data_IF_605302001529
#
_entry.id   IF_605302001529
#
_cell.length_a   1.000
_cell.length_b   1.000
_cell.length_c   1.000
_cell.angle_alpha   90.00
_cell.angle_beta   90.00
_cell.angle_gamma   90.00
#
_symmetry.space_group_name_H-M   'P 1'
#
loop_
_entity.id
_entity.type
_entity.pdbx_description
1 polymer ?
#
# COMPACT_ATOMS: atom_id res chain seq x y z
N UNK A 1 -24.29 29.18 -8.41
CA UNK A 1 -25.10 29.12 -6.80
C UNK A 1 -24.36 30.78 -6.79
N UNK A 2 -25.32 31.41 -5.24
CA UNK A 2 -24.14 32.38 -4.82
C UNK A 2 -23.50 32.12 -3.59
N UNK A 3 -22.11 32.57 -3.46
CA UNK A 3 -21.51 32.39 -2.41
C UNK A 3 -22.36 32.62 -1.08
N UNK A 4 -23.41 33.17 -0.87
CA UNK A 4 -23.84 33.65 0.42
C UNK A 4 -25.22 32.70 0.54
N UNK A 5 -25.67 31.97 -0.68
CA UNK A 5 -26.83 31.46 -0.52
C UNK A 5 -26.24 29.86 -0.40
N UNK A 6 -24.82 29.73 -0.62
CA UNK A 6 -24.41 28.01 -0.17
C UNK A 6 -23.69 28.63 1.32
N UNK A 7 -23.63 29.35 1.68
CA UNK A 7 -23.16 29.75 3.27
C UNK A 7 -24.44 28.88 3.88
N UNK A 8 -25.63 29.74 3.66
CA UNK A 8 -26.66 29.51 4.24
C UNK A 8 -27.03 28.01 4.45
N UNK A 9 -27.46 27.27 2.89
CA UNK A 9 -27.64 25.92 2.48
C UNK A 9 -26.41 25.01 3.59
N UNK A 10 -25.13 25.10 3.22
CA UNK A 10 -24.22 24.41 4.21
C UNK A 10 -24.59 24.52 5.57
N UNK A 11 -24.83 25.90 6.11
CA UNK A 11 -25.23 25.92 7.66
C UNK A 11 -26.16 24.90 7.82
N UNK A 12 -27.16 24.59 7.25
CA UNK A 12 -28.28 24.23 7.69
C UNK A 12 -28.33 22.69 7.40
N UNK A 13 -27.13 22.55 6.61
CA UNK A 13 -27.02 20.59 7.04
C UNK A 13 -26.34 20.47 7.58
N UNK A 14 -25.27 21.18 7.91
CA UNK A 14 -24.07 21.12 9.41
C UNK A 14 -24.97 20.99 10.85
N UNK A 15 -25.84 22.07 10.99
CA UNK A 15 -27.09 22.08 11.77
C UNK A 15 -28.03 20.79 11.96
N UNK A 16 -28.41 20.17 11.14
CA UNK A 16 -28.91 18.50 10.83
C UNK A 16 -28.31 17.70 11.01
N UNK A 17 -26.93 17.50 10.81
CA UNK A 17 -25.78 16.37 10.96
C UNK A 17 -25.54 16.33 12.77
N UNK A 18 -25.85 17.79 13.08
CA UNK A 18 -25.51 17.91 14.58
C UNK A 18 -26.67 17.20 15.41
N UNK A 19 -27.80 17.00 14.60
CA UNK A 19 -28.87 16.33 15.30
C UNK A 19 -29.60 14.92 14.68
N UNK A 20 -29.10 14.92 13.76
CA UNK A 20 -29.55 13.29 12.68
C UNK A 20 -28.18 12.49 12.17
N UNK A 21 -26.99 12.63 13.04
CA UNK A 21 -25.62 12.22 11.83
C UNK A 21 -25.89 10.90 11.05
N UNK A 22 -25.77 11.81 10.00
CA UNK A 22 -25.35 10.96 8.41
C UNK A 22 -24.16 9.94 8.48
N UNK A 23 -22.58 10.51 8.93
CA UNK A 23 -21.40 9.75 8.64
C UNK A 23 -21.63 8.64 9.26
N UNK A 24 -21.03 7.38 8.42
CA UNK A 24 -21.37 6.15 8.29
C UNK A 24 -20.27 5.47 7.24
N UNK A 25 -19.40 4.54 8.11
CA UNK A 25 -18.70 3.31 7.35
C UNK A 25 -19.12 2.08 7.06
N UNK A 26 -19.88 1.25 6.04
CA UNK A 26 -20.54 -0.09 6.16
C UNK A 26 -19.33 -1.01 5.73
N UNK A 27 -19.39 -1.87 5.97
CA UNK A 27 -18.93 -3.31 5.43
C UNK A 27 -19.14 -3.40 3.72
N UNK A 28 -18.63 -3.39 3.05
CA UNK A 28 -18.83 -3.85 1.54
C UNK A 28 -19.10 -4.61 1.01
N UNK A 29 -18.92 -5.61 1.51
CA UNK A 29 -20.28 -7.36 1.27
C UNK A 29 -21.06 -7.69 2.06
N UNK A 30 -21.76 -7.00 2.85
CA UNK A 30 -22.63 -6.51 3.89
C UNK A 30 -23.30 -5.27 3.04
N UNK A 31 -22.85 -4.86 2.38
CA UNK A 31 -23.43 -3.66 1.54
C UNK A 31 -24.23 -4.10 0.12
N UNK A 32 -22.94 -4.95 -0.32
CA UNK A 32 -23.49 -5.33 -1.60
C UNK A 32 -24.71 -6.58 -1.25
N UNK A 33 -24.33 -7.47 -0.39
CA UNK A 33 -25.53 -8.35 -0.16
C UNK A 33 -26.98 -7.54 0.51
N UNK A 34 -26.80 -6.48 0.64
CA UNK A 34 -28.44 -5.83 0.94
C UNK A 34 -28.75 -5.19 0.16
N UNK A 35 -28.01 -5.18 -1.44
CA UNK A 35 -28.30 -4.33 -2.54
C UNK A 35 -28.57 -5.69 -3.47
N UNK A 36 -28.16 -6.32 -3.69
CA UNK A 36 -28.24 -7.57 -4.48
C UNK A 36 -28.84 -9.25 -3.51
N UNK A 37 -29.59 -8.84 -2.92
CA UNK A 37 -30.23 -10.25 -2.90
C UNK A 37 -30.65 -11.29 -3.66
N UNK A 38 -30.04 -12.45 -2.83
CA UNK A 38 -30.38 -13.34 -4.30
C UNK A 38 -29.56 -13.60 -5.42
N UNK A 39 -28.45 -12.88 -5.78
CA UNK A 39 -27.56 -12.83 -6.85
C UNK A 39 -26.08 -13.42 -5.81
N UNK A 40 -25.43 -14.18 -7.00
CA UNK A 40 -23.97 -14.71 -7.13
C UNK A 40 -23.33 -13.52 -6.90
N UNK A 41 -22.56 -13.18 -6.18
CA UNK A 41 -21.19 -12.48 -6.33
C UNK A 41 -20.18 -12.11 -7.14
N UNK A 42 -20.63 -11.40 -7.59
CA UNK A 42 -19.61 -10.67 -9.16
C UNK A 42 -17.79 -10.98 -8.80
N UNK A 43 -17.10 -10.91 -9.83
CA UNK A 43 -15.56 -11.02 -9.98
C UNK A 43 -15.19 -10.83 -8.64
N UNK A 44 -15.78 -9.16 -8.68
CA UNK A 44 -14.91 -8.46 -7.74
C UNK A 44 -15.36 -8.43 -6.09
N UNK A 45 -16.64 -8.92 -5.54
CA UNK A 45 -17.00 -9.35 -4.22
C UNK A 45 -16.41 -10.45 -4.23
N UNK A 46 -15.94 -11.51 -5.02
CA UNK A 46 -15.66 -13.06 -5.02
C UNK A 46 -13.61 -12.90 -4.54
N UNK A 47 -13.17 -11.77 -4.61
CA UNK A 47 -12.12 -11.95 -4.87
C UNK A 47 -11.90 -10.99 -3.04
N UNK A 48 -12.55 -9.95 -2.94
CA UNK A 48 -12.95 -9.49 -1.47
C UNK A 48 -13.03 -10.39 -0.73
N UNK A 49 -13.86 -11.38 -0.92
CA UNK A 49 -14.51 -12.29 0.32
C UNK A 49 -13.48 -13.40 0.10
N UNK A 50 -12.57 -13.94 -1.01
CA UNK A 50 -11.19 -14.52 -0.89
C UNK A 50 -9.98 -14.38 -0.37
N UNK A 51 -9.55 -13.04 -0.37
CA UNK A 51 -8.59 -12.27 0.27
C UNK A 51 -9.44 -12.26 1.47
N UNK A 52 -10.36 -12.37 2.25
CA UNK A 52 -11.01 -12.71 3.79
C UNK A 52 -10.70 -13.25 4.49
N UNK A 53 -11.26 -14.62 3.60
CA UNK A 53 -10.89 -15.93 3.78
C UNK A 53 -9.31 -16.71 4.08
N UNK A 54 -7.83 -16.38 3.33
CA UNK A 54 -7.09 -15.93 3.44
C UNK A 54 -5.99 -15.36 4.65
N UNK A 55 -6.45 -14.42 4.98
CA UNK A 55 -6.13 -13.61 6.09
C UNK A 55 -6.58 -13.75 7.58
N UNK A 56 -7.54 -13.91 7.64
CA UNK A 56 -8.51 -14.45 8.55
C UNK A 56 -9.25 -15.86 8.79
N UNK A 57 -8.42 -16.23 9.92
CA UNK A 57 -9.31 -18.18 10.33
C UNK A 57 -10.49 -17.58 10.89
N UNK A 58 -10.94 -16.83 11.16
CA UNK A 58 -11.92 -16.40 12.43
C UNK A 58 -13.08 -15.44 11.49
N UNK A 59 -14.60 -15.31 11.83
CA UNK A 59 -15.11 -14.13 11.23
C UNK A 59 -14.82 -12.88 11.76
N UNK A 60 -14.82 -12.72 10.47
CA UNK A 60 -14.93 -10.95 10.51
C UNK A 60 -14.70 -9.99 11.43
N UNK A 61 -13.85 -9.29 11.98
CA UNK A 61 -14.19 -8.47 13.54
C UNK A 61 -15.16 -7.49 13.17
N UNK A 62 -16.41 -7.42 13.54
CA UNK A 62 -17.25 -6.42 14.01
C UNK A 62 -16.60 -5.10 14.17
N UNK A 63 -17.34 -4.03 13.24
CA UNK A 63 -16.57 -2.57 13.05
C UNK A 63 -16.60 -1.92 14.75
N UNK A 64 -17.93 -2.55 15.10
CA UNK A 64 -18.11 -1.64 16.74
C UNK A 64 -17.26 -2.15 17.30
N UNK A 65 -16.41 -3.46 17.17
CA UNK A 65 -15.15 -4.10 18.41
C UNK A 65 -13.98 -3.26 17.61
N UNK A 66 -13.74 -3.23 16.83
CA UNK A 66 -12.41 -2.68 15.95
C UNK A 66 -12.29 -0.74 16.63
N UNK A 67 -13.37 -0.20 17.12
CA UNK A 67 -13.99 1.21 17.63
C UNK A 67 -13.69 0.92 18.93
N UNK A 68 -13.51 0.02 19.46
CA UNK A 68 -13.13 -0.50 21.32
C UNK A 68 -11.39 -0.44 21.14
N UNK A 69 -10.93 -0.15 20.38
CA UNK A 69 -9.68 -0.66 20.40
C UNK A 69 -8.93 0.84 19.60
N UNK A 70 -7.27 1.43 20.57
CA UNK A 70 -7.08 2.42 20.71
C UNK A 70 -5.07 1.93 20.62
N UNK A 71 -4.73 1.78 19.62
CA UNK A 71 -4.59 2.40 18.13
C UNK A 71 -5.71 1.32 17.84
N UNK A 72 -6.63 2.13 16.74
CA UNK A 72 -7.75 0.97 15.77
C UNK A 72 -6.58 -0.07 15.16
N UNK A 73 -7.15 -1.28 14.17
CA UNK A 73 -6.50 -2.14 13.29
C UNK A 73 -6.46 -1.54 11.95
N UNK A 74 -5.98 -1.09 11.30
CA UNK A 74 -5.37 -0.85 10.03
C UNK A 74 -6.02 -1.61 9.14
N UNK A 75 -6.57 -1.93 8.12
CA UNK A 75 -7.19 -2.36 7.07
C UNK A 75 -5.98 -2.49 6.31
N UNK A 76 -5.15 -3.42 5.81
CA UNK A 76 -4.00 -3.36 4.78
C UNK A 76 -5.03 -3.23 3.30
N UNK A 77 -5.77 -3.28 3.10
CA UNK A 77 -7.07 -3.35 2.04
C UNK A 77 -7.97 -2.30 2.00
N UNK A 78 -7.76 -1.04 1.09
CA UNK A 78 -8.90 -0.21 0.97
C UNK A 78 -9.71 -0.60 0.55
N UNK A 79 -10.94 -0.11 0.94
CA UNK A 79 -12.47 -0.44 0.43
C UNK A 79 -13.29 -1.35 0.43
N UNK A 80 -12.33 -1.95 1.66
CA UNK A 80 -13.43 -2.99 2.45
C UNK A 80 -14.74 -2.52 2.92
N UNK A 81 -14.35 -1.28 3.68
CA UNK A 81 -15.08 -0.64 3.73
C UNK A 81 -15.63 0.81 2.85
N UNK A 82 -17.17 1.09 2.98
CA UNK A 82 -17.89 2.42 2.22
C UNK A 82 -17.98 3.42 2.70
N UNK A 83 -17.83 4.57 2.58
CA UNK A 83 -18.41 5.42 3.34
C UNK A 83 -19.67 5.65 2.93
N UNK A 84 -20.66 6.24 3.59
CA UNK A 84 -21.68 6.79 3.17
C UNK A 84 -22.44 8.02 4.04
N UNK A 85 -22.64 8.84 3.73
CA UNK A 85 -23.48 10.08 4.48
C UNK A 85 -24.44 10.85 3.59
N UNK A 86 -25.78 10.64 3.69
CA UNK A 86 -26.88 11.80 3.12
C UNK A 86 -26.18 13.43 2.94
N UNK A 87 -25.34 13.57 4.22
CA UNK A 87 -25.59 15.06 3.89
C UNK A 87 -24.18 15.39 3.22
N UNK A 88 -23.29 14.22 3.19
CA UNK A 88 -22.35 14.86 2.53
C UNK A 88 -21.97 14.85 0.98
N UNK A 89 -23.37 14.18 0.74
CA UNK A 89 -24.07 14.15 -0.69
C UNK A 89 -24.41 15.40 -0.89
N UNK A 90 -25.20 16.00 -0.27
CA UNK A 90 -25.40 17.43 -0.30
C UNK A 90 -24.29 18.11 -0.19
N UNK A 91 -23.61 18.20 0.45
CA UNK A 91 -22.70 19.55 0.60
C UNK A 91 -21.97 19.00 -0.63
N UNK A 92 -21.30 17.85 -1.29
CA UNK A 92 -21.18 17.83 -2.69
C UNK A 92 -21.71 18.49 -3.73
N UNK A 93 -23.31 18.34 -3.63
CA UNK A 93 -23.69 19.18 -4.79
C UNK A 93 -23.71 20.06 -4.52
N UNK A 94 -23.53 21.20 -3.68
CA UNK A 94 -23.43 22.61 -3.11
C UNK A 94 -22.35 22.66 -3.78
N UNK A 95 -20.88 22.05 -3.16
CA UNK A 95 -19.51 22.44 -3.47
C UNK A 95 -19.46 22.77 -5.29
N UNK A 96 -19.97 21.23 -5.98
CA UNK A 96 -20.08 21.31 -7.93
C UNK A 96 -21.12 22.61 -8.32
N UNK A 97 -21.85 22.80 -7.89
CA UNK A 97 -22.77 24.02 -7.92
C UNK A 97 -21.61 25.55 -7.54
N UNK A 98 -20.80 25.52 -7.22
CA UNK A 98 -19.86 26.81 -6.95
C UNK A 98 -18.96 27.22 -7.83
N UNK A 99 -18.32 28.38 -8.47
CA UNK A 99 -17.12 28.62 -8.94
C UNK A 99 -15.97 28.64 -8.76
N UNK A 100 -14.84 27.71 -9.25
CA UNK A 100 -13.55 27.57 -8.24
C UNK A 100 -13.02 28.43 -7.19
N UNK A 101 -13.58 29.71 -7.79
CA UNK A 101 -12.50 30.97 -7.11
C UNK A 101 -13.83 30.91 -4.81
N UNK A 102 -14.99 30.32 -5.31
CA UNK A 102 -15.83 30.40 -4.18
C UNK A 102 -15.82 29.31 -3.62
N UNK A 103 -15.15 27.62 -4.61
CA UNK A 103 -15.02 26.60 -3.66
C UNK A 103 -13.90 27.07 -2.86
N UNK A 104 -12.67 27.70 -3.08
CA UNK A 104 -11.93 28.06 -1.98
C UNK A 104 -12.25 29.10 -0.92
N UNK A 105 -13.61 30.02 -0.68
CA UNK A 105 -13.55 30.81 0.17
C UNK A 105 -14.25 29.58 0.87
N UNK A 106 -15.32 28.77 0.51
CA UNK A 106 -16.07 28.04 1.11
C UNK A 106 -15.25 27.06 2.27
N UNK A 107 -14.22 26.36 1.61
CA UNK A 107 -13.09 25.40 2.15
C UNK A 107 -12.48 26.17 3.59
N UNK A 108 -12.31 27.65 3.19
CA UNK A 108 -11.50 28.66 4.13
C UNK A 108 -12.45 28.76 5.30
N UNK A 109 -13.78 28.99 4.67
CA UNK A 109 -14.77 28.62 6.06
C UNK A 109 -15.14 27.86 6.76
N UNK A 110 -15.27 26.64 5.79
CA UNK A 110 -15.06 25.16 6.59
C UNK A 110 -14.72 25.20 7.54
N UNK A 111 -12.86 25.33 7.20
CA UNK A 111 -12.09 24.94 8.07
C UNK A 111 -11.90 25.71 9.05
N UNK A 112 -12.50 27.11 8.84
CA UNK A 112 -12.52 28.19 9.74
C UNK A 112 -13.62 27.74 11.07
N UNK A 113 -14.57 26.92 10.43
CA UNK A 113 -15.34 26.61 11.86
C UNK A 113 -15.02 25.46 12.79
N UNK A 114 -14.24 24.86 12.43
CA UNK A 114 -13.33 23.84 13.51
C UNK A 114 -12.78 24.57 14.48
N UNK A 115 -12.37 26.27 14.46
CA UNK A 115 -11.92 27.20 15.28
C UNK A 115 -12.88 27.60 16.25
N UNK A 116 -13.76 27.61 15.35
CA UNK A 116 -15.33 28.37 16.65
C UNK A 116 -15.50 27.59 17.79
N UNK A 117 -16.75 28.21 18.37
CA UNK A 117 -16.96 27.22 19.77
C UNK A 117 -18.33 26.38 19.11
N UNK A 118 -17.95 25.90 18.63
CA UNK A 118 -19.60 24.65 17.69
C UNK A 118 -19.61 24.10 19.01
N UNK A 119 -21.21 23.55 18.82
CA UNK A 119 -21.87 23.32 19.90
C UNK A 119 -21.88 21.57 19.81
N UNK A 120 -21.81 20.79 20.92
CA UNK A 120 -22.40 19.08 20.87
C UNK A 120 -23.62 19.14 21.33
N UNK A 121 -24.38 18.22 20.67
CA UNK A 121 -25.59 17.59 21.46
C UNK A 121 -25.69 16.09 21.80
N UNK A 122 -26.16 15.85 22.81
CA UNK A 122 -26.57 14.91 23.41
C UNK A 122 -27.27 13.93 22.84
N UNK A 123 -26.75 12.46 22.03
CA UNK A 123 -27.50 12.03 21.10
C UNK A 123 -28.49 10.96 21.73
N UNK A 124 -30.00 10.41 21.45
CA UNK A 124 -30.85 9.83 21.69
C UNK A 124 -30.26 8.73 21.40
N UNK A 125 -29.89 8.05 20.00
CA UNK A 125 -29.23 7.20 19.96
C UNK A 125 -28.62 6.16 20.94
N UNK A 126 -28.68 4.86 20.73
CA UNK A 126 -27.92 3.74 21.34
C UNK A 126 -26.71 3.70 21.01
N UNK A 127 -25.69 4.42 21.69
CA UNK A 127 -24.13 4.28 21.31
C UNK A 127 -24.39 5.21 19.81
N UNK A 128 -24.39 6.29 19.54
CA UNK A 128 -23.57 6.72 18.21
C UNK A 128 -22.43 6.65 18.05
N UNK A 129 -22.06 6.94 17.06
CA UNK A 129 -20.65 6.85 16.29
C UNK A 129 -20.46 8.06 15.30
N UNK A 130 -19.62 8.59 15.16
CA UNK A 130 -18.78 9.09 15.95
C UNK A 130 -19.31 9.82 17.25
N UNK A 131 -19.09 9.42 18.39
CA UNK A 131 -19.41 10.11 19.66
C UNK A 131 -18.60 10.22 21.11
N UNK A 132 -18.58 11.46 21.61
CA UNK A 132 -17.91 11.23 22.77
C UNK A 132 -18.64 11.15 23.70
N UNK A 133 -19.07 10.23 24.93
CA UNK A 133 -19.75 10.24 25.83
C UNK A 133 -21.45 10.67 25.43
N UNK A 134 -21.51 10.36 24.59
CA UNK A 134 -23.02 10.19 23.59
C UNK A 134 -23.20 11.23 23.15
N UNK A 135 -22.21 12.59 23.59
CA UNK A 135 -22.42 13.37 22.54
C UNK A 135 -22.02 13.25 21.15
N UNK A 136 -22.62 14.60 20.27
CA UNK A 136 -21.94 13.89 18.83
C UNK A 136 -22.33 15.62 18.54
N UNK A 137 -21.53 15.44 17.06
CA UNK A 137 -21.26 17.03 16.61
C UNK A 137 -21.40 16.65 14.92
N UNK A 138 -21.25 17.82 14.05
CA UNK A 138 -20.77 17.96 12.93
C UNK A 138 -19.66 17.67 12.40
N UNK A 139 -18.64 17.69 13.27
CA UNK A 139 -16.85 17.57 12.59
C UNK A 139 -16.74 16.28 12.20
N UNK A 140 -17.47 15.71 12.31
CA UNK A 140 -17.01 14.14 11.59
C UNK A 140 -17.20 14.30 10.00
N UNK A 141 -18.21 14.86 9.53
CA UNK A 141 -19.04 15.19 8.15
C UNK A 141 -17.80 16.52 7.73
N UNK A 142 -17.46 17.15 8.57
CA UNK A 142 -16.42 18.08 8.05
C UNK A 142 -15.64 17.90 7.96
N UNK A 143 -14.90 16.91 9.00
CA UNK A 143 -13.15 16.25 8.40
C UNK A 143 -13.34 15.79 7.16
N UNK A 144 -14.49 14.39 6.75
CA UNK A 144 -15.02 13.69 5.92
C UNK A 144 -14.80 14.58 4.32
N UNK A 145 -15.83 15.36 4.73
CA UNK A 145 -16.17 16.68 3.48
C UNK A 145 -14.56 17.01 2.90
N UNK A 146 -13.21 18.06 3.68
CA UNK A 146 -12.35 18.43 3.95
C UNK A 146 -11.46 17.53 2.62
N UNK A 147 -10.94 16.38 4.01
CA UNK A 147 -10.55 15.74 3.46
C UNK A 147 -10.61 15.03 1.98
N UNK A 148 -11.75 14.53 1.25
CA UNK A 148 -12.07 13.72 0.88
C UNK A 148 -12.31 14.90 -1.09
N UNK A 149 -12.02 15.91 -0.73
CA UNK A 149 -11.78 17.26 -1.57
C UNK A 149 -10.59 17.54 -1.78
N UNK A 150 -9.67 16.80 -1.24
CA UNK A 150 -8.10 16.74 -1.26
C UNK A 150 -7.19 18.43 -0.52
N UNK A 151 -8.45 18.26 0.89
CA UNK A 151 -8.05 19.97 1.59
C UNK A 151 -7.35 19.29 3.26
N UNK A 152 -6.71 18.10 3.18
CA UNK A 152 -6.16 17.49 4.21
C UNK A 152 -5.04 18.73 5.06
N UNK A 153 -4.28 19.09 3.93
CA UNK A 153 -3.18 20.08 4.71
C UNK A 153 -3.79 21.17 5.46
N UNK A 154 -4.93 21.61 4.73
CA UNK A 154 -5.75 22.74 5.30
C UNK A 154 -5.88 22.60 6.84
N UNK A 155 -6.54 21.39 6.87
CA UNK A 155 -7.19 20.67 8.14
C UNK A 155 -6.39 20.26 9.27
N UNK A 156 -5.38 19.77 9.08
CA UNK A 156 -4.23 19.40 9.91
C UNK A 156 -3.43 21.02 10.52
N UNK A 157 -3.30 21.67 9.50
CA UNK A 157 -3.35 23.33 9.91
C UNK A 157 -3.65 23.82 10.91
N UNK A 158 -5.35 24.27 10.63
CA UNK A 158 -5.68 24.46 11.26
C UNK A 158 -5.86 23.82 12.83
N UNK A 159 -6.07 22.78 12.88
CA UNK A 159 -6.40 21.78 13.93
C UNK A 159 -4.64 22.02 14.68
N UNK A 160 -3.47 22.05 14.59
CA UNK A 160 -2.32 22.65 15.27
C UNK A 160 -2.33 24.02 16.11
N UNK A 161 -3.43 24.66 15.41
CA UNK A 161 -3.26 25.92 15.83
C UNK A 161 -4.64 26.07 17.15
N UNK A 162 -5.57 25.50 17.51
CA UNK A 162 -6.65 25.48 18.52
C UNK A 162 -6.04 25.68 19.57
N UNK A 163 -6.66 26.57 19.96
CA UNK A 163 -6.66 26.85 21.72
C UNK A 163 -7.33 25.88 22.44
N UNK A 164 -8.52 25.41 22.54
CA UNK A 164 -9.44 24.85 23.37
C UNK A 164 -9.92 23.68 23.14
N UNK A 165 -9.57 22.82 23.64
CA UNK A 165 -10.59 21.38 23.57
C UNK A 165 -12.01 21.48 24.02
N UNK A 166 -12.66 20.83 22.89
CA UNK A 166 -13.39 20.64 22.87
C UNK A 166 -14.59 19.15 22.30
N UNK A 167 -15.80 19.10 22.94
CA UNK A 167 -16.74 17.72 22.53
C UNK A 167 -16.55 17.46 20.66
N UNK A 168 -16.48 18.43 19.55
CA UNK A 168 -16.65 18.24 18.93
C UNK A 168 -15.23 18.06 18.23
N UNK A 169 -14.24 18.69 18.65
CA UNK A 169 -12.76 17.73 18.29
C UNK A 169 -12.42 16.68 18.62
N UNK A 170 -13.00 15.93 19.80
CA UNK A 170 -12.73 14.47 20.28
C UNK A 170 -13.58 14.10 19.19
N UNK A 171 -14.78 14.20 18.44
CA UNK A 171 -15.43 13.37 17.82
C UNK A 171 -14.53 13.60 16.29
N UNK A 172 -13.84 14.53 16.04
CA UNK A 172 -13.04 14.82 14.57
C UNK A 172 -12.34 13.92 14.48
N UNK A 173 -11.12 14.01 15.70
CA UNK A 173 -10.35 12.68 15.63
C UNK A 173 -10.70 11.60 16.06
N UNK A 174 -11.62 10.85 16.29
CA UNK A 174 -12.73 9.75 16.30
C UNK A 174 -12.68 9.32 14.49
N UNK A 175 -13.42 10.21 14.02
CA UNK A 175 -13.64 10.12 12.72
C UNK A 175 -12.03 9.96 12.30
N UNK A 176 -11.29 10.85 12.12
CA UNK A 176 -10.14 10.69 11.33
C UNK A 176 -9.20 9.43 11.79
N UNK A 177 -9.39 8.76 13.06
CA UNK A 177 -8.94 7.07 13.33
C UNK A 177 -9.38 6.42 12.20
N UNK A 178 -11.11 6.47 11.92
CA UNK A 178 -11.82 5.79 11.06
C UNK A 178 -11.40 5.91 9.60
N UNK A 179 -11.16 7.04 9.25
CA UNK A 179 -10.60 7.12 7.72
C UNK A 179 -9.41 6.44 7.35
N UNK A 180 -8.39 6.69 8.42
CA UNK A 180 -7.01 6.22 8.58
C UNK A 180 -7.10 4.28 8.56
N UNK A 181 -7.60 4.12 9.92
CA UNK A 181 -7.95 2.68 9.64
C UNK A 181 -8.76 1.98 8.92
N UNK A 182 -9.95 2.45 8.52
CA UNK A 182 -10.65 1.49 6.96
C UNK A 182 -10.28 1.92 5.80
N UNK A 183 -9.48 3.14 5.56
CA UNK A 183 -9.26 3.89 3.89
C UNK A 183 -8.48 4.74 3.91
N UNK A 184 -7.07 4.59 4.53
CA UNK A 184 -6.04 5.18 4.33
C UNK A 184 -5.75 5.57 3.22
N UNK A 185 -5.75 5.39 1.93
CA UNK A 185 -5.73 5.87 0.76
C UNK A 185 -6.58 7.13 0.29
N UNK A 186 -7.12 8.00 1.22
CA UNK A 186 -7.46 9.28 1.48
C UNK A 186 -6.46 10.03 1.91
N UNK A 187 -5.43 9.87 1.99
CA UNK A 187 -4.07 10.41 2.37
C UNK A 187 -3.32 9.81 1.83
N UNK A 188 -2.37 10.54 1.06
CA UNK A 188 -1.02 9.71 0.54
C UNK A 188 0.63 9.67 1.32
N UNK A 189 0.91 8.85 1.05
CA UNK A 189 2.41 8.46 2.25
C UNK A 189 2.78 9.25 2.63
N UNK A 190 3.14 10.93 1.92
CA UNK A 190 3.57 12.31 2.37
C UNK A 190 2.95 12.79 3.61
N UNK A 191 2.01 13.04 3.28
CA UNK A 191 0.21 13.30 4.16
C UNK A 191 0.28 12.59 5.34
N UNK A 192 0.54 11.15 5.22
CA UNK A 192 0.51 10.46 6.58
C UNK A 192 1.74 9.73 7.34
N UNK A 193 2.86 10.63 6.86
CA UNK A 193 4.22 10.96 7.05
C UNK A 193 4.67 12.29 8.16
N UNK A 194 3.44 13.73 7.34
CA UNK A 194 3.37 14.90 7.69
C UNK A 194 2.61 15.21 9.07
N UNK A 195 1.46 14.22 9.29
CA UNK A 195 0.12 14.29 9.91
C UNK A 195 0.86 14.63 11.31
N UNK A 196 1.82 13.39 11.76
CA UNK A 196 2.22 13.15 13.53
C UNK A 196 3.01 14.48 13.78
N UNK A 197 3.78 15.36 12.99
CA UNK A 197 4.09 16.81 13.27
C UNK A 197 3.83 17.49 13.47
N UNK A 198 2.54 17.38 12.39
CA UNK A 198 1.29 18.76 12.56
C UNK A 198 0.74 18.62 13.90
N UNK A 199 0.33 17.85 14.22
CA UNK A 199 -0.31 17.07 15.34
C UNK A 199 0.30 17.38 16.94
N UNK A 200 2.15 17.36 16.96
CA UNK A 200 2.64 17.65 17.69
C UNK A 200 2.49 18.18 18.78
N UNK A 201 2.21 19.75 18.87
CA UNK A 201 1.97 21.34 18.92
C UNK A 201 0.79 20.78 19.72
N UNK A 202 -0.67 20.51 19.26
CA UNK A 202 -1.72 20.05 19.79
C UNK A 202 -1.73 19.26 20.70
N UNK A 203 -0.96 17.94 20.30
CA UNK A 203 -1.08 17.05 21.82
C UNK A 203 0.19 17.58 23.08
N UNK A 204 1.13 18.41 22.65
CA UNK A 204 1.46 18.56 23.87
C UNK A 204 0.80 19.98 24.94
N UNK A 205 0.20 20.91 24.09
CA UNK A 205 -0.78 21.87 24.57
C UNK A 205 -2.03 21.08 25.44
N UNK A 206 -2.57 20.10 24.68
CA UNK A 206 -3.74 19.52 25.28
C UNK A 206 -3.19 18.69 26.53
N UNK A 207 -1.94 17.96 26.34
CA UNK A 207 -1.17 17.33 27.49
C UNK A 207 -0.76 17.78 28.65
N UNK A 208 -0.91 19.62 28.45
CA UNK A 208 -0.94 20.59 29.51
C UNK A 208 -1.75 20.18 30.01
N UNK A 209 -2.95 20.48 29.72
CA UNK A 209 -4.15 20.70 30.30
C UNK A 209 -4.54 19.38 31.34
N UNK A 210 -4.57 18.20 30.17
CA UNK A 210 -4.68 17.12 31.58
C UNK A 210 -4.00 17.58 32.51
N UNK A 211 -2.58 17.24 32.38
CA UNK A 211 -1.73 16.82 33.69
C UNK A 211 -2.44 18.31 34.87
N UNK A 212 -2.97 19.57 34.10
CA UNK A 212 -3.21 20.73 35.08
C UNK A 212 -4.30 20.07 36.07
N UNK A 213 -5.20 19.75 35.45
CA UNK A 213 -6.51 18.59 35.85
C UNK A 213 -6.05 17.97 36.69
N UNK A 214 -5.31 17.28 36.91
CA UNK A 214 -4.54 15.73 38.01
C UNK A 214 -3.35 16.11 38.93
N UNK A 215 -2.78 17.41 38.71
CA UNK A 215 -2.28 17.80 39.50
C UNK A 215 -3.17 18.59 40.44
N UNK A 216 -3.56 19.24 40.70
CA UNK A 216 -4.96 20.38 41.30
C UNK A 216 -5.16 19.29 42.45
N UNK A 217 -5.43 18.05 42.06
CA UNK A 217 -6.26 17.06 43.03
C UNK A 217 -5.47 17.03 44.09
N UNK A 218 -4.11 16.80 44.03
CA UNK A 218 -2.62 15.91 44.58
C UNK A 218 -2.61 17.51 45.93
N UNK A 219 -2.55 18.27 45.61
CA UNK A 219 -2.56 19.88 46.11
C UNK A 219 -3.25 20.07 47.11
N UNK A 220 -4.73 19.65 47.51
CA UNK A 220 -5.78 19.58 48.24
C UNK A 220 -7.14 20.29 48.27
N UNK A 221 -6.79 21.16 46.75
CA UNK A 221 -7.90 22.27 45.69
C UNK A 221 -8.38 21.52 45.28
N UNK A 222 -9.56 20.86 45.21
CA UNK A 222 -10.00 19.99 44.05
C UNK A 222 -10.44 20.94 43.39
N UNK A 223 -9.75 20.10 41.83
CA UNK A 223 -10.51 21.14 40.95
C UNK A 223 -12.16 21.43 40.31
N UNK A 224 -12.11 22.80 39.51
CA UNK A 224 -13.37 22.80 39.41
C UNK A 224 -14.20 21.84 38.86
N UNK A 225 -15.63 21.62 38.79
CA UNK A 225 -15.93 20.69 37.61
C UNK A 225 -16.03 20.93 36.08
N UNK A 226 -15.73 22.31 36.06
CA UNK A 226 -15.18 22.41 34.41
C UNK A 226 -13.85 22.29 34.30
N UNK A 227 -13.21 22.59 34.99
CA UNK A 227 -11.68 22.17 35.16
C UNK A 227 -11.40 20.72 34.77
N UNK A 228 -12.07 19.86 35.27
CA UNK A 228 -12.02 18.31 35.65
C UNK A 228 -13.17 17.92 33.84
N UNK A 229 -13.67 18.14 33.37
CA UNK A 229 -14.12 18.35 32.16
C UNK A 229 -13.74 18.56 31.15
N UNK A 230 -13.06 20.19 31.25
CA UNK A 230 -12.09 19.87 30.42
C UNK A 230 -10.74 19.55 30.16
N UNK A 231 -10.41 18.94 30.94
CA UNK A 231 -9.13 17.90 31.11
C UNK A 231 -9.84 16.40 31.18
N UNK A 232 -10.85 16.37 31.09
CA UNK A 232 -11.56 14.65 29.97
C UNK A 232 -12.00 14.82 28.59
N UNK A 233 -11.79 15.99 28.20
CA UNK A 233 -12.06 16.37 26.85
C UNK A 233 -10.81 16.21 26.42
N UNK A 234 -9.80 16.77 27.07
CA UNK A 234 -8.55 16.95 26.44
C UNK A 234 -7.72 15.51 26.50
N UNK A 235 -8.04 14.54 27.41
CA UNK A 235 -7.27 13.43 27.18
C UNK A 235 -8.05 12.33 26.56
N UNK A 236 -9.29 12.62 25.74
CA UNK A 236 -10.05 12.20 24.67
C UNK A 236 -9.49 12.48 23.26
N UNK A 237 -9.00 13.59 23.08
CA UNK A 237 -8.47 14.40 22.09
C UNK A 237 -6.44 13.85 21.96
N UNK A 238 -6.15 13.45 23.24
CA UNK A 238 -4.50 12.72 23.57
C UNK A 238 -4.76 11.73 22.91
N UNK A 239 -5.88 10.74 23.22
CA UNK A 239 -5.98 9.16 23.34
C UNK A 239 -6.00 9.17 21.92
N UNK A 240 -7.20 9.90 21.21
CA UNK A 240 -7.46 10.14 19.49
C UNK A 240 -6.13 9.91 18.95
N UNK A 241 -5.28 11.50 19.30
CA UNK A 241 -4.09 11.80 18.69
C UNK A 241 -3.17 10.40 18.74
N UNK A 242 -2.88 10.02 19.81
CA UNK A 242 -2.11 8.73 20.33
C UNK A 242 -2.11 7.48 19.02
N UNK A 243 -3.88 7.16 18.78
CA UNK A 243 -4.37 5.88 18.09
C UNK A 243 -3.75 6.38 16.51
N UNK A 244 -4.04 7.67 16.51
CA UNK A 244 -4.24 7.98 14.66
C UNK A 244 -2.63 8.54 14.65
N UNK A 245 -1.58 8.63 15.54
CA UNK A 245 -0.08 8.73 14.86
C UNK A 245 0.49 6.93 14.75
N UNK A 246 -0.16 5.63 15.63
CA UNK A 246 0.16 4.46 15.00
C UNK A 246 -0.46 3.58 13.88
N UNK A 247 -1.81 4.38 13.58
CA UNK A 247 -2.86 3.83 12.60
C UNK A 247 -1.67 4.21 11.28
N UNK A 248 -1.32 6.12 11.43
CA UNK A 248 -0.32 6.53 10.17
C UNK A 248 0.94 5.74 9.78
N UNK A 249 1.53 5.42 10.79
CA UNK A 249 2.78 4.54 10.78
C UNK A 249 2.44 3.09 10.71
N UNK A 250 1.27 2.56 10.84
CA UNK A 250 0.59 1.03 10.24
C UNK A 250 0.41 1.06 8.04
N UNK A 251 -0.18 2.13 8.35
CA UNK A 251 -0.68 2.96 6.81
C UNK A 251 0.30 3.24 5.82
N UNK A 252 1.28 3.87 6.30
CA UNK A 252 2.98 3.84 5.63
C UNK A 252 3.49 2.60 5.16
N UNK A 253 3.46 1.44 6.21
CA UNK A 253 3.90 0.79 6.01
C UNK A 253 3.63 -0.15 5.01
N UNK A 254 1.96 -0.01 4.89
CA UNK A 254 1.17 -0.58 3.22
C UNK A 254 1.54 0.10 1.99
N UNK A 255 2.03 1.02 2.30
CA UNK A 255 2.29 2.20 1.23
C UNK A 255 3.87 1.12 0.76
N UNK A 256 4.63 1.32 1.62
CA UNK A 256 5.86 0.55 1.46
C UNK A 256 6.08 -1.36 1.09
N UNK A 257 4.80 -1.63 1.75
CA UNK A 257 4.54 -3.11 1.39
C UNK A 257 3.99 -3.15 -0.14
N UNK A 258 3.32 -2.51 -0.66
CA UNK A 258 2.79 -2.50 -2.03
C UNK A 258 3.85 -1.64 -3.32
N UNK A 259 4.90 -1.32 -2.60
CA UNK A 259 5.82 -0.69 -3.34
C UNK A 259 6.67 -1.66 -3.77
N UNK A 260 7.07 -2.23 -2.20
CA UNK A 260 8.34 -3.28 -2.57
C UNK A 260 7.94 -4.66 -3.42
N UNK A 261 6.16 -4.94 -3.28
CA UNK A 261 5.79 -5.91 -4.05
C UNK A 261 5.72 -5.60 -5.53
N UNK A 262 5.46 -4.57 -5.50
CA UNK A 262 5.14 -4.81 -7.12
C UNK A 262 6.97 -4.47 -7.58
N UNK A 263 7.86 -3.62 -6.87
CA UNK A 263 8.87 -3.76 -7.50
C UNK A 263 9.98 -5.10 -7.60
N UNK A 264 9.56 -5.67 -6.66
CA UNK A 264 10.30 -7.40 -6.73
C UNK A 264 9.13 -8.36 -6.36
N UNK A 265 8.65 -8.81 -7.65
CA UNK A 265 8.09 -9.87 -7.23
C UNK A 265 8.15 -11.24 -6.92
N UNK A 266 9.48 -11.71 -6.97
CA UNK A 266 10.28 -13.27 -6.54
C UNK A 266 11.26 -13.21 -6.09
N UNK A 267 11.51 -12.70 -4.58
CA UNK A 267 12.87 -12.86 -4.56
C UNK A 267 13.75 -14.21 -4.23
N UNK A 268 12.88 -15.33 -4.70
CA UNK A 268 13.72 -16.79 -5.28
C UNK A 268 14.64 -16.32 -6.00
N UNK A 269 14.21 -15.87 -7.41
CA UNK A 269 14.95 -15.28 -8.32
C UNK A 269 15.98 -14.56 -8.30
N UNK A 270 15.54 -13.18 -7.43
CA UNK A 270 16.59 -12.72 -6.91
C UNK A 270 17.98 -13.19 -6.12
N UNK A 271 17.48 -14.58 -5.18
CA UNK A 271 18.45 -15.38 -4.44
C UNK A 271 19.59 -15.73 -5.57
N UNK A 272 18.38 -16.55 -6.91
CA UNK A 272 19.40 -17.68 -7.39
C UNK A 272 19.82 -16.56 -8.40
N UNK A 273 19.79 -15.73 -9.22
CA UNK A 273 20.65 -14.73 -9.17
C UNK A 273 21.74 -14.59 -8.78
N UNK A 274 22.26 -14.45 -7.29
CA UNK A 274 23.59 -14.31 -6.54
C UNK A 274 24.04 -15.42 -6.87
N UNK A 275 23.46 -16.72 -6.30
CA UNK A 275 23.87 -18.04 -6.84
C UNK A 275 24.22 -18.49 -8.06
N UNK A 276 23.89 -17.86 -9.01
CA UNK A 276 24.49 -17.98 -10.55
C UNK A 276 25.74 -17.35 -10.59
N UNK A 277 25.30 -15.85 -10.20
CA UNK A 277 27.21 -14.87 -10.19
C UNK A 277 28.26 -15.73 -9.36
N UNK A 278 27.57 -15.88 -8.36
CA UNK A 278 29.02 -16.79 -7.39
C UNK A 278 29.25 -18.23 -8.21
N UNK A 279 28.75 -18.80 -8.11
CA UNK A 279 28.38 -20.24 -8.93
C UNK A 279 29.68 -20.15 -10.57
N UNK A 280 29.25 -18.76 -10.98
CA UNK A 280 30.23 -18.78 -12.37
C UNK A 280 31.51 -18.35 -12.36
N UNK A 281 31.76 -17.61 -11.11
CA UNK A 281 33.28 -16.88 -10.67
C UNK A 281 33.80 -18.36 -10.22
N UNK A 282 33.05 -19.06 -9.13
CA UNK A 282 33.82 -20.22 -8.39
C UNK A 282 34.16 -21.52 -9.37
N UNK A 283 33.27 -21.12 -10.45
CA UNK A 283 33.97 -22.26 -10.81
C UNK A 283 34.71 -21.78 -12.40
N UNK A 284 35.37 -20.90 -12.42
CA UNK A 284 36.37 -20.31 -13.74
C UNK A 284 35.81 -19.43 -14.89
N UNK A 285 34.38 -19.20 -14.74
CA UNK A 285 34.07 -18.78 -16.31
C UNK A 285 34.46 -17.37 -16.29
N UNK A 286 34.69 -16.90 -17.34
CA UNK A 286 35.25 -15.85 -18.01
C UNK A 286 34.13 -14.57 -17.70
N UNK A 287 34.94 -13.58 -16.91
CA UNK A 287 33.95 -12.10 -16.39
C UNK A 287 32.70 -11.64 -17.37
N UNK A 288 32.87 -11.86 -18.49
CA UNK A 288 32.06 -11.53 -19.96
C UNK A 288 30.64 -12.27 -19.74
N UNK A 289 30.40 -13.47 -19.16
CA UNK A 289 29.44 -14.05 -19.16
C UNK A 289 28.58 -13.55 -18.09
N UNK A 290 29.82 -13.60 -17.00
CA UNK A 290 28.40 -12.46 -15.80
C UNK A 290 27.95 -11.21 -16.05
N UNK A 291 29.26 -10.36 -16.79
CA UNK A 291 28.75 -9.03 -17.23
C UNK A 291 27.82 -9.23 -19.02
N UNK A 292 27.25 -10.37 -19.42
CA UNK A 292 26.37 -10.18 -20.48
C UNK A 292 25.30 -10.74 -19.25
N UNK A 293 25.05 -11.32 -18.46
CA UNK A 293 23.97 -11.59 -17.58
C UNK A 293 23.64 -10.38 -16.56
N UNK A 294 24.47 -9.81 -16.12
CA UNK A 294 24.06 -8.67 -15.58
C UNK A 294 23.69 -6.81 -16.30
N UNK A 295 23.62 -7.32 -17.82
CA UNK A 295 23.24 -6.05 -18.74
C UNK A 295 22.01 -6.47 -18.95
N UNK A 296 21.70 -7.81 -19.01
CA UNK A 296 20.45 -8.30 -19.16
C UNK A 296 19.18 -7.67 -17.82
N UNK A 297 20.07 -7.75 -17.21
CA UNK A 297 19.14 -7.65 -15.70
C UNK A 297 18.60 -6.04 -15.84
N UNK A 298 19.94 -5.43 -15.93
CA UNK A 298 19.55 -3.78 -16.23
C UNK A 298 18.55 -3.76 -17.37
N UNK A 299 18.38 -4.09 -18.47
CA UNK A 299 17.53 -4.03 -19.19
C UNK A 299 15.83 -4.39 -18.91
N UNK A 300 15.78 -5.33 -18.60
CA UNK A 300 14.71 -5.40 -17.68
C UNK A 300 14.09 -4.43 -16.30
N UNK A 301 13.66 -3.73 -16.29
CA UNK A 301 13.25 -2.60 -15.36
C UNK A 301 11.77 -2.43 -15.46
N UNK A 302 10.49 -1.73 -14.46
CA UNK A 302 9.41 -1.39 -14.80
C UNK A 302 9.77 -0.76 -16.32
N UNK A 303 10.04 0.27 -15.95
CA UNK A 303 10.52 1.36 -17.39
C UNK A 303 11.05 0.88 -18.56
N UNK A 304 11.22 -0.05 -18.69
CA UNK A 304 11.96 -0.57 -19.64
C UNK A 304 10.84 -0.95 -21.28
N UNK A 305 11.25 -0.73 -22.39
CA UNK A 305 10.43 -0.41 -23.34
C UNK A 305 10.23 -1.59 -24.43
N UNK A 306 9.72 -2.06 -25.18
CA UNK A 306 9.70 -3.08 -26.12
C UNK A 306 11.58 -3.48 -27.03
N UNK A 307 12.19 -2.38 -26.75
CA UNK A 307 13.91 -2.32 -27.61
C UNK A 307 14.73 -2.86 -26.18
N UNK A 308 14.14 -2.37 -25.51
CA UNK A 308 15.35 -2.98 -23.76
C UNK A 308 15.15 -4.35 -23.62
N UNK A 309 13.66 -4.80 -24.07
CA UNK A 309 12.99 -6.59 -23.58
C UNK A 309 13.54 -6.70 -24.79
N UNK A 310 13.54 -6.74 -25.69
CA UNK A 310 14.09 -7.44 -27.15
C UNK A 310 15.30 -7.54 -26.64
N UNK A 311 16.13 -6.67 -26.50
CA UNK A 311 17.92 -7.01 -26.16
C UNK A 311 18.77 -7.49 -24.78
N UNK A 312 17.36 -7.65 -23.99
CA UNK A 312 17.22 -8.59 -22.71
C UNK A 312 16.89 -9.75 -22.93
N UNK A 313 16.05 -10.48 -23.79
CA UNK A 313 15.77 -11.58 -24.65
C UNK A 313 17.10 -11.76 -25.33
N UNK A 314 17.90 -11.46 -25.92
CA UNK A 314 19.14 -11.51 -26.98
C UNK A 314 20.46 -11.69 -26.13
N UNK A 315 20.17 -11.57 -24.87
CA UNK A 315 21.56 -11.11 -24.52
C UNK A 315 21.46 -12.85 -23.36
N UNK A 316 20.23 -12.74 -22.68
CA UNK A 316 20.07 -14.19 -21.94
C UNK A 316 20.16 -15.28 -22.97
N UNK A 317 19.72 -15.20 -24.35
CA UNK A 317 19.91 -16.39 -24.88
C UNK A 317 21.46 -16.31 -25.32
N UNK A 318 22.13 -15.53 -25.55
CA UNK A 318 23.64 -15.58 -25.99
C UNK A 318 24.37 -16.12 -24.65
N UNK A 319 23.75 -15.43 -23.17
CA UNK A 319 24.31 -16.42 -22.30
C UNK A 319 24.17 -17.76 -21.76
N UNK A 320 23.16 -18.28 -22.05
CA UNK A 320 22.89 -20.04 -22.01
C UNK A 320 23.52 -20.38 -22.86
N UNK A 321 23.72 -19.67 -24.44
CA UNK A 321 24.84 -20.71 -25.44
C UNK A 321 26.19 -20.21 -25.28
N UNK A 322 26.55 -19.24 -24.31
CA UNK A 322 28.27 -19.28 -23.85
C UNK A 322 28.81 -20.26 -23.06
N UNK A 323 26.93 -20.30 -21.87
CA UNK A 323 27.37 -21.30 -20.66
C UNK A 323 27.64 -22.47 -21.19
N UNK A 324 27.12 -23.18 -22.54
CA UNK A 324 27.41 -24.09 -23.09
C UNK A 324 28.77 -24.43 -23.67
N UNK A 325 28.80 -23.70 -24.38
CA UNK A 325 29.78 -23.76 -25.62
C UNK A 325 31.11 -23.34 -24.59
N UNK A 326 30.86 -22.67 -23.51
CA UNK A 326 32.74 -22.98 -23.24
C UNK A 326 32.54 -24.39 -21.94
N UNK A 327 32.05 -24.49 -21.35
CA UNK A 327 31.77 -26.10 -20.47
C UNK A 327 32.40 -26.91 -21.67
N UNK A 328 31.36 -27.32 -22.86
CA UNK A 328 31.55 -27.94 -23.53
C UNK A 328 33.19 -27.93 -24.01
N UNK A 329 33.59 -27.07 -24.64
CA UNK A 329 35.31 -26.23 -24.95
C UNK A 329 36.12 -26.89 -23.71
N UNK A 330 35.82 -26.84 -22.46
CA UNK A 330 36.79 -27.11 -21.29
C UNK A 330 36.75 -28.54 -20.95
N UNK A 331 35.80 -29.06 -21.06
CA UNK A 331 35.33 -30.61 -20.80
C UNK A 331 36.14 -31.52 -21.83
N UNK A 332 36.26 -30.65 -23.15
CA UNK A 332 36.38 -31.53 -24.32
C UNK A 332 38.14 -31.64 -24.72
N UNK A 333 38.88 -30.34 -23.72
CA UNK A 333 40.07 -29.98 -23.80
C UNK A 333 40.90 -31.16 -22.58
N UNK A 334 39.97 -31.40 -21.88
CA UNK A 334 40.31 -32.39 -20.66
C UNK A 334 40.12 -33.57 -20.95
N UNK A 335 39.35 -34.10 -22.20
CA UNK A 335 39.38 -35.77 -22.66
C UNK A 335 40.01 -35.46 -24.05
N UNK A 336 41.15 -34.21 -24.12
CA UNK A 336 42.24 -34.36 -25.44
C UNK A 336 41.15 -34.54 -26.78
N UNK A 337 40.23 -33.64 -26.99
CA UNK A 337 39.15 -33.82 -27.97
C UNK A 337 38.87 -32.58 -28.55
N UNK A 338 38.18 -32.39 -29.37
CA UNK A 338 37.70 -31.23 -29.63
C UNK A 338 36.19 -31.11 -30.19
N UNK A 339 35.34 -29.92 -29.63
CA UNK A 339 34.06 -29.69 -30.26
C UNK A 339 33.85 -28.30 -30.91
N UNK A 340 33.06 -28.29 -32.13
CA UNK A 340 32.93 -26.84 -32.47
C UNK A 340 32.52 -25.69 -31.79
N UNK A 341 32.77 -24.14 -31.62
CA UNK A 341 32.29 -23.45 -31.31
C UNK A 341 30.69 -23.28 -31.43
N UNK A 342 29.71 -23.83 -31.48
CA UNK A 342 28.42 -23.65 -31.66
C UNK A 342 27.46 -24.40 -31.00
N UNK A 343 26.71 -23.39 -30.67
CA UNK A 343 25.98 -24.22 -29.74
C UNK A 343 24.58 -25.87 -29.65
N UNK A 344 25.14 -26.25 -30.81
CA UNK A 344 24.27 -27.77 -31.12
C UNK A 344 25.38 -28.73 -31.25
N UNK A 345 26.71 -28.72 -31.51
CA UNK A 345 27.41 -29.73 -31.25
C UNK A 345 27.84 -29.24 -29.56
N UNK A 346 28.19 -28.50 -29.14
CA UNK A 346 28.23 -28.33 -27.09
C UNK A 346 27.36 -29.05 -26.91
N UNK A 347 26.64 -29.06 -26.88
CA UNK A 347 25.28 -29.68 -26.10
C UNK A 347 24.86 -30.57 -26.33
N UNK A 348 25.32 -31.15 -27.78
CA UNK A 348 25.11 -32.48 -27.92
C UNK A 348 26.33 -33.33 -27.20
N UNK A 349 27.56 -32.75 -27.29
CA UNK A 349 28.86 -33.10 -26.52
C UNK A 349 28.55 -33.32 -25.43
N UNK A 350 27.70 -32.16 -24.56
CA UNK A 350 27.54 -32.41 -22.91
C UNK A 350 26.42 -33.42 -22.96
N UNK A 351 25.66 -34.30 -23.62
CA UNK A 351 24.97 -35.04 -23.36
C UNK A 351 25.33 -36.44 -23.58
N UNK A 352 25.93 -36.59 -25.15
CA UNK A 352 26.64 -37.67 -25.07
C UNK A 352 28.08 -38.21 -24.37
N UNK A 353 28.37 -37.08 -23.06
CA UNK A 353 29.66 -37.45 -22.09
C UNK A 353 28.82 -37.71 -21.15
N UNK A 354 27.40 -37.55 -20.82
CA UNK A 354 26.48 -37.54 -19.37
C UNK A 354 26.39 -36.98 -18.54
N UNK A 355 26.95 -35.38 -18.89
CA UNK A 355 27.51 -34.29 -18.21
C UNK A 355 25.51 -33.68 -18.14
N UNK A 356 24.79 -33.72 -18.95
CA UNK A 356 23.30 -33.53 -18.68
C UNK A 356 22.75 -34.95 -19.33
N UNK A 357 21.53 -34.77 -18.64
CA UNK A 357 20.66 -35.82 -19.32
C UNK A 357 19.83 -35.65 -20.51
N UNK A 358 18.71 -36.29 -21.30
CA UNK A 358 18.17 -36.00 -22.19
C UNK A 358 17.25 -35.14 -22.32
N UNK A 359 16.48 -34.96 -20.89
CA UNK A 359 15.27 -34.43 -20.49
C UNK A 359 15.79 -32.99 -20.16
N UNK A 360 17.00 -32.77 -19.61
CA UNK A 360 17.73 -31.37 -19.40
C UNK A 360 18.16 -30.93 -21.27
N UNK A 361 18.95 -31.89 -21.81
CA UNK A 361 18.81 -31.51 -23.38
C UNK A 361 17.58 -30.92 -24.03
N UNK A 362 16.72 -31.44 -23.83
CA UNK A 362 15.19 -31.75 -24.08
C UNK A 362 15.17 -29.76 -23.87
N UNK A 363 15.16 -29.58 -22.60
CA UNK A 363 14.79 -28.49 -21.76
C UNK A 363 15.52 -27.41 -22.48
N UNK A 364 16.54 -27.38 -21.99
CA UNK A 364 17.83 -26.24 -22.64
C UNK A 364 17.75 -25.92 -24.48
N UNK A 365 16.82 -26.93 -25.16
CA UNK A 365 17.46 -26.62 -26.73
C UNK A 365 15.59 -25.84 -26.73
N UNK A 366 14.59 -26.81 -25.98
CA UNK A 366 12.96 -25.95 -25.49
C UNK A 366 13.23 -24.35 -25.15
N UNK A 367 14.56 -24.23 -24.39
CA UNK A 367 13.94 -23.12 -23.76
C UNK A 367 15.32 -21.78 -24.93
N UNK A 368 16.10 -22.35 -25.30
CA UNK A 368 17.22 -21.59 -26.59
C UNK A 368 15.74 -21.73 -27.79
N UNK A 369 15.02 -22.39 -28.42
CA UNK A 369 14.59 -21.84 -29.26
C UNK A 369 13.40 -20.68 -28.96
N UNK A 370 12.58 -21.12 -28.28
CA UNK A 370 11.64 -20.03 -27.86
C UNK A 370 12.44 -18.23 -27.39
N UNK A 371 13.62 -18.60 -27.18
CA UNK A 371 14.36 -17.44 -26.61
C UNK A 371 15.28 -16.79 -28.24
N UNK A 372 15.42 -17.52 -29.05
CA UNK A 372 15.88 -17.61 -30.47
C UNK A 372 14.29 -17.17 -31.34
N UNK A 373 13.41 -17.72 -31.69
CA UNK A 373 12.41 -17.06 -31.99
C UNK A 373 11.45 -15.61 -31.63
N UNK A 374 11.70 -15.51 -30.30
CA UNK A 374 10.91 -14.18 -29.79
C UNK A 374 12.01 -13.11 -29.58
N UNK A 375 13.04 -13.65 -29.93
CA UNK A 375 13.97 -12.67 -29.69
C UNK A 375 14.42 -11.68 -30.99
N UNK A 376 13.37 -11.77 -32.12
CA UNK A 376 14.05 -11.21 -33.29
C UNK A 376 12.80 -10.60 -33.63
N UNK A 377 11.96 -10.68 -32.98
CA UNK A 377 10.84 -9.63 -33.54
C UNK A 377 10.51 -8.34 -32.19
N UNK A 378 10.63 -7.04 -32.53
CA UNK A 378 10.46 -6.33 -31.77
C UNK A 378 9.21 -6.08 -31.27
N UNK A 379 7.71 -6.40 -32.16
CA UNK A 379 6.68 -5.92 -31.80
C UNK A 379 5.62 -7.15 -31.03
N UNK A 380 6.44 -7.84 -30.38
CA UNK A 380 5.96 -8.90 -29.40
C UNK A 380 6.52 -9.07 -28.10
N UNK A 381 7.33 -8.68 -27.90
CA UNK A 381 8.26 -8.81 -26.19
C UNK A 381 7.43 -8.51 -25.32
N UNK A 382 6.02 -9.28 -25.16
CA UNK A 382 5.41 -8.66 -23.87
C UNK A 382 6.03 -8.55 -22.68
N UNK A 383 6.13 -7.83 -21.87
CA UNK A 383 6.91 -7.96 -20.53
C UNK A 383 6.87 -9.43 -19.79
N UNK A 384 5.26 -9.89 -19.47
CA UNK A 384 5.18 -11.27 -18.75
C UNK A 384 5.79 -12.18 -19.27
N UNK A 385 6.29 -12.19 -20.82
CA UNK A 385 6.93 -13.10 -21.67
C UNK A 385 8.75 -13.25 -21.49
N UNK A 386 9.36 -12.04 -21.42
CA UNK A 386 10.55 -11.66 -21.13
C UNK A 386 10.99 -12.00 -19.74
N UNK A 387 9.91 -12.00 -18.44
CA UNK A 387 9.91 -12.44 -17.23
C UNK A 387 9.82 -13.92 -17.29
N UNK A 388 8.98 -14.03 -17.78
CA UNK A 388 9.24 -15.83 -17.67
C UNK A 388 10.33 -16.05 -18.72
N UNK A 389 11.33 -15.64 -19.31
CA UNK A 389 12.59 -16.47 -20.28
C UNK A 389 13.65 -16.31 -19.36
N UNK A 390 13.01 -14.57 -18.80
CA UNK A 390 14.59 -14.84 -18.28
C UNK A 390 14.53 -15.38 -16.61
N UNK A 391 13.52 -15.74 -16.20
CA UNK A 391 13.18 -16.32 -14.56
C UNK A 391 14.17 -18.22 -15.04
N UNK A 392 13.72 -18.55 -16.38
CA UNK A 392 13.76 -19.66 -16.39
C UNK A 392 14.96 -19.78 -17.11
N UNK A 393 15.78 -19.15 -17.12
CA UNK A 393 17.38 -19.29 -17.65
C UNK A 393 18.33 -19.04 -16.72
N UNK A 394 18.09 -18.14 -15.89
CA UNK A 394 18.54 -18.05 -14.67
C UNK A 394 18.17 -19.45 -13.54
N UNK A 395 17.16 -20.41 -13.44
CA UNK A 395 17.21 -21.48 -12.88
C UNK A 395 17.86 -22.25 -13.44
N UNK A 396 17.48 -22.36 -14.66
CA UNK A 396 17.98 -22.90 -15.39
C UNK A 396 19.70 -23.05 -15.54
N UNK A 397 20.74 -21.96 -15.21
CA UNK A 397 21.93 -21.91 -15.23
C UNK A 397 22.03 -22.30 -13.89
N UNK A 398 21.89 -22.39 -12.56
CA UNK A 398 21.65 -22.36 -11.28
C UNK A 398 21.97 -24.12 -11.22
N UNK A 399 20.91 -24.71 -12.05
CA UNK A 399 20.61 -26.34 -11.91
C UNK A 399 22.15 -26.58 -12.95
N UNK A 400 21.91 -25.94 -13.83
CA UNK A 400 23.44 -26.60 -15.09
C UNK A 400 25.21 -26.42 -14.11
N UNK A 401 24.90 -25.57 -13.44
CA UNK A 401 26.37 -25.03 -12.91
C UNK A 401 26.57 -26.05 -11.28
N UNK A 402 25.46 -26.20 -10.79
CA UNK A 402 25.28 -27.39 -9.82
C UNK A 402 25.61 -28.69 -10.23
N UNK A 403 25.41 -29.10 -11.69
CA UNK A 403 25.68 -30.42 -11.97
C UNK A 403 27.34 -30.45 -12.40
N UNK A 404 27.55 -29.07 -12.61
CA UNK A 404 29.19 -29.05 -12.93
C UNK A 404 29.91 -28.99 -11.98
N UNK A 405 29.49 -28.82 -10.54
CA UNK A 405 30.26 -28.37 -9.41
C UNK A 405 29.93 -30.21 -8.58
N UNK A 406 28.79 -30.90 -8.81
CA UNK A 406 28.70 -32.47 -8.60
C UNK A 406 29.55 -33.38 -9.05
N UNK A 407 29.98 -32.76 -10.43
CA UNK A 407 30.59 -33.46 -11.29
C UNK A 407 32.35 -33.07 -10.58
N UNK A 408 32.53 -32.53 -10.17
CA UNK A 408 34.02 -31.93 -9.85
C UNK A 408 34.78 -31.09 -11.24
N UNK A 409 33.47 -30.85 -12.09
CA UNK A 409 34.52 -30.47 -13.60
C UNK A 409 34.58 -28.59 -13.25
N UNK A 410 36.23 -27.90 -13.30
CA UNK A 410 36.01 -26.93 -13.39
C UNK A 410 36.16 -25.92 -15.00
N UNK A 411 36.23 -24.85 -15.23
CA UNK A 411 36.32 -24.34 -16.48
C UNK A 411 37.56 -23.77 -16.40
N UNK A 412 38.13 -23.60 -15.18
CA UNK A 412 39.51 -22.85 -15.89
C UNK A 412 40.83 -23.57 -16.03
#
# INVERSE_FOLDING_TARGET
MELAEAWDRVQRILLEERVRPTVSYRDRVDEWRQENQGKLFDEEMLEITRRWSKLYMNPRPLLSKDRECRPRHVHEFPGEYVFRSENFNLLTIIYVELSLEDRASLMSFLTQLLSSRSSSRKSENKDPFPSFRNYISEFPLLAEFIVRHGHAQELFETLSSLAAPTIPLVTLFLELEEMIALNFTLFSDEELKAIPRKLQPLLEHFGKIVKAGTFNSTRGHAPSDDQREQGQIARGICDSIGGLLEECRTARHYYLKEELLNENPNLDIESDKKKLTDSLSKLGFHNDLIATLRKAENLYKPTSDAFDLKNCIGLIRSFIERLHTDSAATIAGTMQTTVADEWNPSTQFLRNNRIITEQQDKLARGLYAVLSDEGVHPVMAKREFCRLARNMVIEYGVMFLSILEQKGIKIS
#
